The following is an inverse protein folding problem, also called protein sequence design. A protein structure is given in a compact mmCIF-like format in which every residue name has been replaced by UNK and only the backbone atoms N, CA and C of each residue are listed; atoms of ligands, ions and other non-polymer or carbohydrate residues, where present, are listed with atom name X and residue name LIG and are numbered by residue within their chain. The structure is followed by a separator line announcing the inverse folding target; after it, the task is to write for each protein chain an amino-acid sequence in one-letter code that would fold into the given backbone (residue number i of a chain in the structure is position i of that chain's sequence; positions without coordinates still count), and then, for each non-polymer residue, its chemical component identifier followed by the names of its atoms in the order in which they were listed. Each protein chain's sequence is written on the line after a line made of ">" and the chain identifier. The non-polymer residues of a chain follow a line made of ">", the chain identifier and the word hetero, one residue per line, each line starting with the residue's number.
data_IF_663043183584
#
_entry.id   IF_663043183584
#
_cell.length_a   1.000
_cell.length_b   1.000
_cell.length_c   1.000
_cell.angle_alpha   90.00
_cell.angle_beta   90.00
_cell.angle_gamma   90.00
#
_symmetry.space_group_name_H-M   'P 1'
#
loop_
_entity.id
_entity.type
_entity.pdbx_description
1 polymer ?
#
# COMPACT_ATOMS: atom_id res chain seq x y z
N UNK A 1 -6.58 0.11 14.05
CA UNK A 1 -6.20 -0.99 14.67
C UNK A 1 -5.10 -1.48 13.45
N UNK A 2 -4.05 -1.70 13.80
CA UNK A 2 -2.95 -2.33 12.69
C UNK A 2 -3.93 -2.64 11.14
N UNK A 3 -4.53 -3.46 11.48
CA UNK A 3 -5.75 -3.49 9.24
C UNK A 3 -5.85 -2.58 8.78
N UNK A 4 -6.42 -1.73 9.95
CA UNK A 4 -7.05 -0.38 9.34
C UNK A 4 -5.59 0.49 8.83
N UNK A 5 -4.33 0.78 9.38
CA UNK A 5 -3.60 1.61 8.76
C UNK A 5 -3.00 0.17 7.23
N UNK A 6 -2.97 -0.91 7.35
CA UNK A 6 -2.62 -1.68 6.16
C UNK A 6 -3.14 -1.30 5.43
N UNK A 7 -4.67 -1.27 5.17
CA UNK A 7 -5.88 -1.41 4.15
C UNK A 7 -6.32 0.62 3.68
N UNK A 8 -5.77 1.38 4.50
CA UNK A 8 -5.63 3.17 4.31
C UNK A 8 -4.33 3.22 3.70
N UNK A 9 -3.52 2.38 3.80
CA UNK A 9 -2.13 3.02 3.11
C UNK A 9 -2.15 2.16 1.73
N UNK A 10 -3.15 1.57 1.46
CA UNK A 10 -3.12 0.37 -0.05
C UNK A 10 -3.83 1.40 -0.71
N UNK A 11 -4.56 1.56 -0.01
CA UNK A 11 -5.85 3.03 -0.55
C UNK A 11 -5.33 4.12 -0.82
N UNK A 12 -4.13 5.09 -0.30
CA UNK A 12 -3.47 5.79 -0.47
C UNK A 12 -2.16 5.96 -1.73
N UNK A 13 -2.33 4.22 -1.70
CA UNK A 13 -0.67 4.18 -2.84
C UNK A 13 -1.48 3.98 -4.37
N UNK A 14 -2.51 3.47 -4.18
CA UNK A 14 -3.76 3.52 -5.79
C UNK A 14 -3.95 4.64 -5.86
N UNK A 15 -4.16 5.29 -4.83
CA UNK A 15 -4.68 6.88 -5.23
C UNK A 15 -3.39 7.68 -5.97
N UNK A 16 -2.05 7.63 -5.68
CA UNK A 16 -0.77 8.41 -5.95
C UNK A 16 -0.29 7.75 -6.99
N UNK A 17 -0.81 6.37 -7.32
CA UNK A 17 -0.39 6.11 -9.09
C UNK A 17 -1.42 6.62 -9.85
N UNK A 18 -2.79 6.71 -9.61
CA UNK A 18 -3.68 7.35 -10.41
C UNK A 18 -3.33 9.20 -10.80
N UNK A 19 -2.82 9.45 -9.56
CA UNK A 19 -2.33 10.52 -10.03
C UNK A 19 -1.06 10.99 -10.58
N UNK A 20 0.06 9.43 -10.45
CA UNK A 20 1.32 9.86 -11.23
C UNK A 20 0.84 9.51 -12.53
N UNK A 21 -0.06 8.87 -12.88
CA UNK A 21 -0.91 8.36 -14.34
C UNK A 21 -1.22 9.99 -14.81
N UNK A 22 -1.79 10.63 -14.27
CA UNK A 22 -2.60 11.97 -14.97
C UNK A 22 -1.29 13.00 -15.00
N UNK A 23 -0.48 13.27 -13.99
CA UNK A 23 0.58 14.17 -14.13
C UNK A 23 1.94 13.26 -15.39
N UNK A 24 1.66 11.89 -15.62
CA UNK A 24 3.25 11.46 -16.74
C UNK A 24 2.14 11.39 -18.11
N UNK A 25 0.84 11.37 -17.92
CA UNK A 25 0.55 11.27 -19.53
C UNK A 25 -0.26 12.26 -19.67
N UNK A 26 -1.31 13.26 -18.63
CA UNK A 26 -1.94 14.08 -19.17
C UNK A 26 -1.56 15.43 -19.38
N UNK A 27 -0.76 15.53 -17.84
CA UNK A 27 0.28 16.73 -17.69
C UNK A 27 1.23 17.13 -18.27
N UNK A 28 1.58 16.17 -18.79
CA UNK A 28 2.70 15.69 -19.49
C UNK A 28 4.09 16.50 -17.87
N UNK A 29 3.90 16.23 -16.66
CA UNK A 29 4.54 16.93 -15.89
C UNK A 29 5.44 15.11 -15.55
N UNK A 30 6.44 15.47 -16.38
CA UNK A 30 7.02 14.02 -16.04
C UNK A 30 8.05 13.81 -14.37
N UNK A 31 8.76 14.63 -13.95
CA UNK A 31 9.41 14.29 -12.70
C UNK A 31 8.44 14.32 -11.75
N UNK A 32 7.16 15.27 -11.29
CA UNK A 32 6.02 14.86 -10.87
C UNK A 32 5.59 13.59 -10.54
N UNK A 33 5.34 13.32 -11.53
CA UNK A 33 4.29 11.76 -11.92
C UNK A 33 5.78 10.49 -12.23
N UNK A 34 6.55 10.97 -11.69
CA UNK A 34 7.89 9.76 -11.38
C UNK A 34 7.60 9.63 -10.19
N UNK A 35 7.99 11.38 -9.22
CA UNK A 35 7.97 10.85 -7.75
C UNK A 35 6.82 10.99 -7.30
N UNK A 36 5.41 10.96 -7.49
CA UNK A 36 4.30 10.55 -7.26
C UNK A 36 4.56 8.95 -7.30
N UNK A 37 4.65 8.22 -8.62
CA UNK A 37 4.56 6.94 -8.83
C UNK A 37 5.63 6.26 -7.57
N UNK A 38 7.00 6.55 -7.59
CA UNK A 38 7.84 6.00 -6.81
C UNK A 38 7.03 6.55 -5.07
N UNK A 39 6.53 7.29 -4.89
CA UNK A 39 6.00 7.58 -3.33
C UNK A 39 4.85 6.81 -3.18
N UNK A 40 3.98 6.40 -4.22
CA UNK A 40 2.84 5.23 -4.37
C UNK A 40 3.31 4.13 -4.39
N UNK A 41 4.27 3.49 -4.93
CA UNK A 41 5.31 2.40 -4.54
C UNK A 41 4.98 2.31 -2.98
N UNK A 42 6.12 2.88 -2.25
CA UNK A 42 6.62 2.79 -1.17
C UNK A 42 5.46 3.15 -0.15
N UNK A 43 4.25 3.44 -0.66
CA UNK A 43 3.37 3.65 0.31
C UNK A 43 2.72 2.37 0.54
N UNK A 44 2.27 1.66 -1.47
CA UNK A 44 1.51 0.32 -0.77
C UNK A 44 2.27 -0.78 -0.73
N UNK A 45 3.85 -0.82 -0.26
CA UNK A 45 4.50 -1.33 -0.13
C UNK A 45 4.50 -1.81 1.44
N UNK A 46 3.95 -0.65 2.36
CA UNK A 46 4.36 -0.35 3.78
C UNK A 46 3.00 -1.12 4.05
N UNK A 47 1.82 -1.78 3.61
CA UNK A 47 1.21 -2.56 4.38
C UNK A 47 1.04 -4.34 3.84
N UNK A 48 1.17 -3.89 2.21
CA UNK A 48 1.04 -5.28 1.94
C UNK A 48 2.22 -6.35 1.90
N UNK A 49 3.14 -6.10 2.51
CA UNK A 49 4.22 -7.19 3.09
C UNK A 49 4.33 -7.60 4.23
N UNK A 50 3.73 -6.56 5.31
CA UNK A 50 4.01 -6.81 6.69
C UNK A 50 2.32 -7.85 7.44
N UNK A 51 1.71 -7.31 6.59
CA UNK A 51 0.52 -8.06 6.85
C UNK A 51 0.63 -9.86 6.51
N UNK A 52 1.25 -10.38 5.75
CA UNK A 52 1.75 -11.43 5.58
C UNK A 52 2.86 -12.30 6.75
N UNK A 53 3.65 -11.26 7.25
CA UNK A 53 4.42 -11.33 8.09
C UNK A 53 3.70 -11.10 9.58
N UNK A 54 2.63 -11.06 9.75
CA UNK A 54 1.78 -10.90 11.21
C UNK A 54 1.00 -11.36 11.83
N UNK A 55 0.42 -11.81 10.62
CA UNK A 55 -0.64 -12.69 10.48
C UNK A 55 -0.91 -14.13 10.94
N UNK A 56 0.73 -14.59 11.25
CA UNK A 56 0.83 -16.40 11.80
C UNK A 56 0.82 -16.54 13.03
N UNK A 57 0.90 -15.31 14.24
CA UNK A 57 0.55 -15.38 15.75
C UNK A 57 -0.73 -15.45 16.19
N UNK A 58 -1.67 -15.97 15.75
CA UNK A 58 -3.39 -16.00 15.86
C UNK A 58 -3.97 -17.15 15.93
N UNK A 59 -3.41 -18.20 15.11
CA UNK A 59 -3.95 -19.87 14.94
C UNK A 59 -3.84 -20.65 15.63
N UNK A 60 -3.97 -20.24 17.76
CA UNK A 60 -3.29 -21.39 18.26
C UNK A 60 -4.81 -22.81 17.78
N UNK A 61 -4.31 -24.13 17.45
CA UNK A 61 -5.19 -24.95 17.36
C UNK A 61 -6.60 -25.00 18.49
N UNK A 62 -7.37 -25.15 18.38
CA UNK A 62 -8.04 -25.57 19.29
C UNK A 62 -7.93 -26.22 20.31
N UNK A 63 -7.68 -26.16 21.32
CA UNK A 63 -7.17 -27.32 22.76
C UNK A 63 -8.28 -27.98 23.32
N UNK A 64 -8.07 -28.92 22.48
CA UNK A 64 -9.20 -29.85 23.42
C UNK A 64 -8.86 -29.99 24.34
N UNK A 65 -10.03 -30.14 25.30
CA UNK A 65 -10.57 -30.76 26.55
C UNK A 65 -11.70 -31.01 26.81
#
# INVERSE_FOLDING_TARGET
>A
TFKTLVWTSNIGGMLLVVIALEMLFVRQMFGWGLTSLILGVVIALFPSNYEIVGMDDGQSPPQTE
#
